data_IF_604981475360
#
_entry.id   IF_604981475360
#
_cell.length_a   1.000
_cell.length_b   1.000
_cell.length_c   1.000
_cell.angle_alpha   90.00
_cell.angle_beta   90.00
_cell.angle_gamma   90.00
#
_symmetry.space_group_name_H-M   'P 1'
#
loop_
_entity.id
_entity.type
_entity.pdbx_description
1 polymer ?
#
# COMPACT_ATOMS: atom_id res chain seq x y z
N UNK A 1 2.08 -8.31 -11.81
CA UNK A 1 2.69 -9.48 -11.65
C UNK A 1 3.22 -8.94 -10.00
N UNK A 2 2.62 -10.06 -9.09
CA UNK A 2 2.78 -9.32 -7.59
C UNK A 2 4.58 -8.92 -6.94
N UNK A 3 4.47 -7.84 -6.33
CA UNK A 3 5.88 -7.33 -5.99
C UNK A 3 5.84 -7.51 -4.62
N UNK A 4 4.36 -7.11 -3.55
CA UNK A 4 4.58 -7.83 -2.32
C UNK A 4 3.62 -8.81 -1.93
N UNK A 5 3.79 -9.65 -0.94
CA UNK A 5 2.89 -10.94 -0.59
C UNK A 5 2.22 -10.20 0.95
N UNK A 6 0.58 -10.39 1.12
CA UNK A 6 -0.11 -10.11 2.12
C UNK A 6 0.21 -11.09 3.28
N UNK A 7 0.09 -10.52 4.72
CA UNK A 7 -0.05 -11.46 5.92
C UNK A 7 -1.46 -11.92 5.80
N UNK A 8 -2.71 -11.27 5.44
CA UNK A 8 -3.87 -11.32 4.96
C UNK A 8 -5.14 -11.53 3.88
N UNK A 9 -3.95 -11.94 2.56
CA UNK A 9 -4.42 -11.95 1.61
C UNK A 9 -4.48 -11.31 0.39
N UNK A 10 -4.22 -10.04 0.84
CA UNK A 10 -3.87 -8.74 0.25
C UNK A 10 -3.26 -8.67 -1.06
N UNK A 11 -3.27 -8.85 -2.23
CA UNK A 11 -1.75 -8.89 -3.18
C UNK A 11 -1.94 -7.00 -4.04
N UNK A 12 -0.66 -6.88 -3.73
CA UNK A 12 0.07 -5.49 -4.29
C UNK A 12 1.04 -6.14 -5.63
N UNK A 13 0.07 -5.66 -6.83
CA UNK A 13 0.25 -5.96 -7.87
C UNK A 13 1.11 -4.71 -9.15
N UNK A 14 1.66 -5.05 -9.83
CA UNK A 14 2.07 -3.86 -10.99
C UNK A 14 1.52 -4.66 -11.96
N UNK A 15 0.13 -3.51 -12.68
CA UNK A 15 -0.15 -3.86 -14.29
C UNK A 15 0.85 -3.91 -15.24
N UNK A 16 1.14 -5.16 -16.23
CA UNK A 16 1.90 -5.28 -16.87
C UNK A 16 1.32 -5.30 -18.09
N UNK A 17 0.19 -4.91 -18.41
CA UNK A 17 -0.62 -5.39 -19.41
C UNK A 17 -0.32 -3.46 -19.85
N UNK A 18 0.15 -4.19 -21.75
CA UNK A 18 0.11 -3.36 -22.71
C UNK A 18 -0.85 -2.32 -22.69
N UNK A 19 -0.98 -0.75 -22.60
CA UNK A 19 -1.90 -0.40 -22.60
C UNK A 19 -2.01 1.40 -21.33
N UNK A 20 -3.35 1.70 -21.53
CA UNK A 20 -3.10 3.00 -20.77
C UNK A 20 -2.94 2.57 -19.58
N UNK A 21 -2.75 1.40 -18.61
CA UNK A 21 -2.91 1.00 -17.35
C UNK A 21 -1.29 0.21 -17.52
N UNK A 22 -0.72 0.47 -18.32
CA UNK A 22 1.07 0.11 -17.93
C UNK A 22 1.47 0.67 -16.93
N UNK A 23 1.99 -0.03 -16.22
CA UNK A 23 2.57 0.23 -14.94
C UNK A 23 1.60 0.70 -13.87
N UNK A 24 0.57 1.02 -13.99
CA UNK A 24 -0.07 1.14 -12.46
C UNK A 24 0.14 0.02 -11.55
N UNK A 25 -0.15 0.77 -9.99
CA UNK A 25 -0.28 -0.33 -8.97
C UNK A 25 -1.77 -0.49 -7.91
N UNK A 26 -2.10 -1.93 -8.03
CA UNK A 26 -2.87 -1.63 -7.67
C UNK A 26 -2.96 -2.68 -5.85
N UNK A 27 -3.43 -2.78 -5.48
CA UNK A 27 -4.21 -4.00 -4.46
C UNK A 27 -5.50 -4.73 -4.43
N UNK A 28 -5.05 -5.92 -4.61
CA UNK A 28 -6.23 -6.73 -4.71
C UNK A 28 -6.31 -7.49 -3.65
N UNK A 29 -7.86 -7.29 -3.16
CA UNK A 29 -8.22 -8.09 -1.50
C UNK A 29 -8.42 -9.96 -2.23
N UNK A 30 -7.62 -10.64 -2.75
CA UNK A 30 -8.13 -11.88 -2.61
C UNK A 30 -8.79 -12.58 -1.90
N UNK A 31 -8.20 -12.41 -0.61
CA UNK A 31 -8.99 -13.00 0.77
C UNK A 31 -10.53 -12.55 1.10
N UNK A 32 -10.45 -11.09 1.08
CA UNK A 32 -11.58 -10.35 0.59
C UNK A 32 -12.80 -10.33 -0.09
N UNK A 33 -12.40 -10.81 -0.94
CA UNK A 33 -13.76 -11.09 -2.67
C UNK A 33 -13.10 -9.59 -3.26
N UNK A 34 -11.99 -8.26 -3.10
CA UNK A 34 -12.08 -7.60 -3.63
C UNK A 34 -11.73 -7.49 -4.87
N UNK A 35 -11.68 -8.28 -6.24
CA UNK A 35 -11.32 -8.27 -7.54
C UNK A 35 -10.86 -7.49 -8.35
N UNK A 36 -12.00 -6.44 -8.05
CA UNK A 36 -11.94 -4.98 -9.06
C UNK A 36 -10.23 -4.31 -8.76
N UNK A 37 -9.87 -4.41 -7.45
CA UNK A 37 -8.30 -3.98 -7.47
C UNK A 37 -8.49 -2.05 -7.17
N UNK A 38 -8.13 -1.88 -5.79
CA UNK A 38 -8.11 -0.75 -5.44
C UNK A 38 -6.44 -0.02 -6.26
N UNK A 39 -6.98 1.08 -6.50
CA UNK A 39 -5.54 1.97 -7.57
C UNK A 39 -4.87 2.50 -6.93
N UNK A 40 -3.20 2.31 -6.52
CA UNK A 40 -2.78 2.69 -5.08
C UNK A 40 -1.88 3.99 -5.69
N UNK A 41 -1.57 3.48 -6.89
CA UNK A 41 -0.43 4.42 -7.75
C UNK A 41 -0.38 4.36 -9.49
N UNK A 42 -0.21 5.74 -10.28
CA UNK A 42 -0.22 5.26 -11.48
C UNK A 42 1.42 4.54 -12.33
N UNK A 43 2.31 4.63 -11.12
CA UNK A 43 3.57 3.56 -11.30
C UNK A 43 4.94 3.66 -9.61
N UNK A 44 5.12 2.26 -10.13
CA UNK A 44 6.06 2.32 -8.47
C UNK A 44 6.77 3.35 -8.17
N UNK A 45 7.64 4.48 -8.73
CA UNK A 45 7.75 5.47 -8.33
C UNK A 45 6.73 6.54 -7.95
N UNK A 46 6.05 7.09 -8.20
CA UNK A 46 4.60 7.24 -7.44
C UNK A 46 4.26 6.62 -6.10
N UNK A 47 4.35 5.60 -6.32
CA UNK A 47 3.91 4.39 -5.05
C UNK A 47 5.63 5.11 -3.90
N UNK A 48 6.74 4.63 -4.04
CA UNK A 48 7.53 4.80 -3.04
C UNK A 48 8.00 6.41 -2.81
N UNK A 49 7.39 7.11 -3.57
CA UNK A 49 7.18 8.65 -2.93
C UNK A 49 5.94 8.91 -2.18
N UNK A 50 4.93 8.63 -2.68
CA UNK A 50 3.68 9.12 -2.00
C UNK A 50 3.70 8.69 0.00
N UNK A 51 4.51 6.95 -0.33
CA UNK A 51 4.03 6.33 0.92
C UNK A 51 5.56 7.02 1.62
N UNK A 52 6.69 7.47 1.30
CA UNK A 52 7.50 8.20 2.03
C UNK A 52 7.06 9.72 2.57
N UNK A 53 6.68 10.28 1.22
CA UNK A 53 5.87 11.59 1.81
C UNK A 53 5.16 11.45 2.78
N UNK A 54 4.14 10.22 3.24
CA UNK A 54 3.16 9.90 3.87
C UNK A 54 3.82 9.55 5.54
N UNK A 55 5.19 9.30 5.34
CA UNK A 55 6.09 8.88 6.22
C UNK A 55 6.87 10.09 7.04
N UNK A 56 7.10 10.85 6.08
CA UNK A 56 7.78 11.66 6.86
C UNK A 56 6.74 12.75 6.91
N UNK A 57 5.66 13.60 6.86
CA UNK A 57 4.86 14.36 7.06
C UNK A 57 3.72 14.00 8.13
N UNK A 58 3.62 12.63 8.64
CA UNK A 58 2.46 11.87 9.71
C UNK A 58 1.14 12.25 8.79
N UNK A 59 1.10 12.34 7.63
CA UNK A 59 -0.12 12.34 6.62
C UNK A 59 -0.30 10.95 6.20
N UNK A 60 -1.35 10.98 5.28
CA UNK A 60 -2.44 9.29 4.72
C UNK A 60 -1.52 9.15 3.74
N UNK A 61 -0.97 7.69 3.53
CA UNK A 61 -1.13 7.44 2.12
C UNK A 61 -2.85 6.30 1.83
N UNK A 62 -3.76 6.76 0.67
CA UNK A 62 -4.81 6.82 0.66
C UNK A 62 -5.85 7.02 1.91
N UNK A 63 -6.32 6.12 2.58
CA UNK A 63 -6.93 6.40 3.70
C UNK A 63 -6.36 5.74 5.21
N UNK A 64 -5.08 5.55 4.61
CA UNK A 64 -3.80 5.04 5.89
C UNK A 64 -3.34 5.72 6.79
N UNK A 65 -2.92 6.18 8.12
CA UNK A 65 -2.30 7.07 8.77
C UNK A 65 -0.91 5.98 9.08
N UNK A 66 0.44 6.49 8.98
CA UNK A 66 1.46 6.13 9.75
C UNK A 66 1.07 6.13 10.94
N UNK A 67 1.25 5.45 12.12
CA UNK A 67 1.22 5.63 13.73
C UNK A 67 2.25 4.90 14.03
N UNK A 68 3.43 5.92 14.68
CA UNK A 68 4.74 4.66 14.77
C UNK A 68 4.27 4.58 16.44
N UNK A 69 4.86 3.41 16.73
CA UNK A 69 4.58 2.66 18.33
C UNK A 69 5.51 1.82 18.82
N UNK A 70 6.00 1.49 20.02
CA UNK A 70 7.07 1.09 20.70
C UNK A 70 6.42 -0.42 21.20
N UNK A 71 7.02 -1.70 20.51
CA UNK A 71 6.88 -2.93 20.74
C UNK A 71 7.12 -3.10 22.36
N UNK A 72 6.88 -4.49 22.96
CA UNK A 72 6.95 -4.91 24.20
C UNK A 72 8.19 -4.99 24.32
N UNK A 73 9.33 -5.22 23.31
CA UNK A 73 10.54 -5.33 23.19
C UNK A 73 11.49 -4.43 22.86
N UNK A 74 10.55 -2.74 22.64
CA UNK A 74 11.26 -1.68 23.09
C UNK A 74 11.72 -1.01 21.43
N UNK A 75 11.47 -2.34 20.44
CA UNK A 75 11.94 -1.98 18.88
C UNK A 75 10.40 -0.94 18.45
N UNK A 76 10.90 -0.13 17.72
CA UNK A 76 10.22 0.92 16.87
C UNK A 76 9.58 0.49 15.57
N UNK A 77 8.00 0.57 15.96
CA UNK A 77 7.34 -0.20 14.95
C UNK A 77 6.63 0.73 13.89
N UNK A 78 6.06 0.17 13.14
CA UNK A 78 5.00 1.49 12.35
C UNK A 78 3.59 0.41 12.03
N UNK A 79 2.50 1.16 12.58
CA UNK A 79 1.22 0.46 12.27
C UNK A 79 0.78 1.68 11.43
N UNK A 80 -0.32 1.14 10.53
CA UNK A 80 -1.17 1.85 9.55
C UNK A 80 -2.98 1.42 9.92
N UNK A 81 -3.03 2.94 10.26
CA UNK A 81 -4.58 2.58 10.60
C UNK A 81 -5.13 3.76 10.08
N UNK A 82 -6.60 3.06 9.41
CA UNK A 82 -8.00 3.62 8.94
C UNK A 82 -8.12 4.77 10.00
N UNK A 83 -8.26 5.94 9.57
CA UNK A 83 -9.22 7.04 10.55
C UNK A 83 -10.32 7.44 9.40
N UNK A 84 -11.64 7.68 10.54
CA UNK A 84 -12.69 7.88 9.92
C UNK A 84 -12.99 9.47 10.18
#
# INVERSE_FOLDING_TARGET
>A
MPFALPNDGGVAIVDHRPGPSYGRVYEMGIGSGNLDGALWATGLTQLFRTLTDSLESGGPFLCYWPTPYEDESGHRCLEWQIRT
#
